data_IF_255456476410
#
_entry.id   IF_255456476410
#
_cell.length_a   1.000
_cell.length_b   1.000
_cell.length_c   1.000
_cell.angle_alpha   90.00
_cell.angle_beta   90.00
_cell.angle_gamma   90.00
#
_symmetry.space_group_name_H-M   'P 1'
#
loop_
_entity.id
_entity.type
_entity.pdbx_description
1 polymer ?
#
# COMPACT_ATOMS: atom_id res chain seq x y z
N UNK A 1 3.13 -5.09 5.29
CA UNK A 1 3.56 -4.96 6.87
C UNK A 1 4.37 -6.13 7.48
N UNK A 2 5.47 -6.68 7.79
CA UNK A 2 5.78 -8.16 8.34
C UNK A 2 5.63 -8.01 9.53
N UNK A 3 5.40 -8.90 10.36
CA UNK A 3 4.72 -9.48 11.51
C UNK A 3 5.90 -10.84 11.65
N UNK A 4 6.44 -10.36 12.96
CA UNK A 4 7.35 -11.84 13.65
C UNK A 4 6.10 -12.85 13.88
N UNK A 5 6.34 -14.14 14.00
CA UNK A 5 5.56 -14.48 14.74
C UNK A 5 6.55 -15.28 15.88
N UNK A 6 6.31 -14.24 17.59
CA UNK A 6 6.74 -14.25 18.31
C UNK A 6 5.36 -13.48 19.20
N UNK A 7 5.93 -13.69 20.72
CA UNK A 7 4.39 -13.60 22.06
C UNK A 7 4.47 -11.32 21.93
N UNK A 8 5.68 -11.43 21.31
CA UNK A 8 5.43 -9.73 21.77
C UNK A 8 4.87 -9.21 20.16
N UNK A 9 4.61 -9.77 19.42
CA UNK A 9 3.33 -9.04 17.89
C UNK A 9 1.90 -9.59 18.32
N UNK A 10 1.81 -11.15 18.98
CA UNK A 10 0.82 -11.27 20.08
C UNK A 10 0.24 -10.36 20.03
N UNK A 11 1.17 -9.66 21.55
CA UNK A 11 0.31 -8.84 22.34
C UNK A 11 0.24 -7.33 21.90
N UNK A 12 0.72 -7.29 20.58
CA UNK A 12 0.89 -5.74 19.86
C UNK A 12 -0.57 -6.03 19.66
N UNK A 13 -0.96 -7.11 18.81
CA UNK A 13 -2.49 -7.02 18.42
C UNK A 13 -3.47 -7.41 19.08
N UNK A 14 -3.63 -8.43 20.55
CA UNK A 14 -4.12 -8.06 21.70
C UNK A 14 -4.48 -6.43 22.11
N UNK A 15 -3.24 -5.72 21.98
CA UNK A 15 -3.55 -4.53 22.82
C UNK A 15 -4.16 -3.61 22.10
N UNK A 16 -4.23 -3.95 20.59
CA UNK A 16 -5.00 -3.12 19.61
C UNK A 16 -6.80 -3.47 20.48
N UNK A 17 -6.88 -5.22 20.27
CA UNK A 17 -7.77 -5.69 20.24
C UNK A 17 -8.71 -4.71 21.55
N UNK A 18 -8.34 -5.12 22.45
CA UNK A 18 -8.43 -4.06 24.02
C UNK A 18 -8.79 -2.28 23.92
N UNK A 19 -7.90 -1.70 23.09
CA UNK A 19 -8.63 -0.57 22.01
C UNK A 19 -9.35 -0.32 22.27
N UNK A 20 -9.91 -1.19 21.13
CA UNK A 20 -11.19 -1.35 20.28
C UNK A 20 -12.20 -1.62 20.99
N UNK A 21 -11.94 -2.56 21.98
CA UNK A 21 -13.01 -2.73 22.96
C UNK A 21 -13.38 -1.72 24.25
N UNK A 22 -12.26 -0.92 24.37
CA UNK A 22 -12.56 -0.05 25.60
C UNK A 22 -13.54 0.71 25.73
N UNK A 23 -14.13 0.98 24.84
CA UNK A 23 -15.92 1.45 24.62
C UNK A 23 -17.14 1.11 24.62
N UNK A 24 -18.02 0.50 24.89
CA UNK A 24 -18.60 0.13 23.41
C UNK A 24 -19.31 0.96 22.36
N UNK A 25 -18.45 1.90 22.66
CA UNK A 25 -19.40 3.03 21.31
C UNK A 25 -17.47 3.16 20.47
N UNK A 26 -17.65 2.67 19.84
CA UNK A 26 -16.64 3.19 19.00
C UNK A 26 -15.99 4.72 18.46
N UNK A 27 -17.15 5.27 18.40
CA UNK A 27 -16.87 7.42 18.24
C UNK A 27 -16.02 7.57 19.13
N UNK A 28 -16.11 7.29 20.25
CA UNK A 28 -15.42 7.57 21.53
C UNK A 28 -14.14 6.96 21.39
N UNK A 29 -13.55 6.40 20.95
CA UNK A 29 -12.46 5.58 20.99
C UNK A 29 -11.70 6.59 19.81
N UNK A 30 -12.17 6.80 18.34
CA UNK A 30 -12.11 7.79 17.33
C UNK A 30 -11.93 8.84 18.06
N UNK A 31 -12.24 9.70 18.59
CA UNK A 31 -12.17 10.88 19.36
C UNK A 31 -11.27 10.81 20.11
N UNK A 32 -10.87 9.84 21.04
CA UNK A 32 -9.67 9.73 21.94
C UNK A 32 -8.75 9.77 20.74
N UNK A 33 -8.59 8.86 19.96
CA UNK A 33 -7.35 8.93 19.08
C UNK A 33 -7.13 10.25 18.28
N UNK A 34 -7.94 10.91 17.58
CA UNK A 34 -7.94 11.91 16.74
C UNK A 34 -7.35 12.85 17.65
N UNK A 35 -7.50 13.02 19.08
CA UNK A 35 -6.52 14.50 19.87
C UNK A 35 -5.78 14.06 19.70
N UNK A 36 -5.04 12.85 19.28
CA UNK A 36 -3.22 12.91 19.27
C UNK A 36 -3.25 12.83 17.69
N UNK A 37 -4.05 11.93 17.03
CA UNK A 37 -3.67 12.06 15.22
C UNK A 37 -4.45 13.09 14.59
N UNK A 38 -4.68 14.25 14.73
CA UNK A 38 -6.03 15.02 13.94
C UNK A 38 -5.69 14.58 12.61
N UNK A 39 -4.94 14.37 11.57
CA UNK A 39 -5.35 13.85 10.29
C UNK A 39 -5.57 12.67 9.92
N UNK A 40 -6.10 12.15 10.95
CA UNK A 40 -6.94 10.51 10.66
C UNK A 40 -8.37 10.73 9.70
N UNK A 41 -8.13 9.69 9.29
CA UNK A 41 -10.03 9.45 8.24
C UNK A 41 -11.01 9.78 9.25
N UNK A 42 -12.43 10.13 9.23
CA UNK A 42 -13.65 9.95 9.93
C UNK A 42 -13.82 9.37 10.94
N UNK A 43 -13.24 7.63 10.76
CA UNK A 43 -13.10 6.94 11.68
C UNK A 43 -12.25 5.96 12.21
N UNK A 44 -12.05 5.12 13.25
CA UNK A 44 -10.54 4.60 13.37
C UNK A 44 -10.26 2.94 12.69
N UNK A 45 -9.42 3.24 11.96
CA UNK A 45 -9.02 1.86 10.82
C UNK A 45 -8.11 1.02 12.13
N UNK A 46 -7.11 0.27 11.76
CA UNK A 46 -6.11 -0.53 12.21
C UNK A 46 -4.87 0.41 11.53
N UNK A 47 -4.55 1.14 10.91
CA UNK A 47 -3.55 1.94 10.61
C UNK A 47 -3.62 2.97 11.79
N UNK A 48 -4.59 4.12 12.05
CA UNK A 48 -4.64 4.87 12.63
C UNK A 48 -4.52 4.39 13.90
N UNK A 49 -4.86 3.46 14.11
CA UNK A 49 -4.74 2.41 16.16
C UNK A 49 -3.27 1.86 16.17
N UNK A 50 -2.81 1.79 15.03
CA UNK A 50 -1.41 1.24 15.27
C UNK A 50 -0.36 2.30 15.65
N UNK A 51 -0.95 3.55 14.78
CA UNK A 51 0.15 4.83 14.61
C UNK A 51 -0.41 5.45 16.35
N UNK A 52 -1.25 5.21 16.80
CA UNK A 52 -1.66 5.99 18.34
C UNK A 52 -1.41 4.97 19.24
N UNK A 53 -0.70 3.94 19.25
CA UNK A 53 -0.28 3.04 20.35
C UNK A 53 1.15 2.97 19.93
N UNK A 54 1.92 3.03 18.93
CA UNK A 54 3.15 3.41 18.60
C UNK A 54 3.68 5.34 19.00
N UNK A 55 2.91 5.83 18.95
CA UNK A 55 2.61 7.35 20.09
C UNK A 55 2.58 7.01 21.04
N UNK A 56 1.58 6.64 21.71
CA UNK A 56 1.04 6.57 23.05
C UNK A 56 2.01 5.73 23.84
N UNK A 57 2.74 4.51 23.74
CA UNK A 57 3.19 3.52 24.10
C UNK A 57 4.29 3.55 23.59
N UNK A 58 5.13 4.40 23.60
CA UNK A 58 6.36 4.59 22.58
C UNK A 58 7.74 3.27 23.02
N UNK A 59 7.97 3.36 24.72
CA UNK A 59 8.82 3.21 25.27
C UNK A 59 8.20 1.34 24.91
N UNK A 60 7.36 1.01 24.98
CA UNK A 60 7.14 -0.73 24.83
C UNK A 60 6.81 -1.29 23.00
N UNK A 61 6.59 -0.37 22.40
CA UNK A 61 6.55 -0.88 21.08
C UNK A 61 7.50 -0.61 19.93
N UNK A 62 8.06 1.08 20.09
CA UNK A 62 9.28 1.29 18.85
C UNK A 62 10.49 0.90 18.91
N UNK A 63 11.12 -0.08 20.35
CA UNK A 63 12.55 -0.81 20.22
C UNK A 63 12.09 -1.91 19.10
N UNK A 64 11.32 -2.52 19.14
CA UNK A 64 10.37 -3.64 18.24
C UNK A 64 10.08 -3.32 16.75
N UNK A 65 10.02 -1.88 16.53
CA UNK A 65 9.58 -1.37 14.66
C UNK A 65 10.77 -1.01 14.18
N UNK A 66 10.68 -1.76 13.10
CA UNK A 66 11.43 -1.33 12.16
C UNK A 66 10.69 -0.09 10.77
N UNK A 67 10.58 1.12 10.86
CA UNK A 67 9.91 1.32 9.85
C UNK A 67 10.87 1.72 8.49
N UNK A 68 10.47 0.58 7.71
CA UNK A 68 11.30 0.58 6.33
C UNK A 68 11.46 2.09 5.64
N UNK A 69 12.26 2.72 5.03
CA UNK A 69 12.73 3.65 4.48
C UNK A 69 13.58 3.63 2.86
N UNK A 70 14.06 2.22 2.91
CA UNK A 70 14.95 2.26 2.10
C UNK A 70 14.31 1.75 0.73
N UNK A 71 13.33 1.15 0.82
CA UNK A 71 12.49 1.03 -0.99
C UNK A 71 11.44 0.88 0.20
N UNK A 72 10.03 0.98 -1.42
CA UNK A 72 8.85 1.16 -1.04
C UNK A 72 8.19 0.09 -0.79
N UNK A 73 7.85 -0.48 0.20
CA UNK A 73 7.04 -1.83 1.15
C UNK A 73 5.39 -1.18 0.53
N UNK A 74 5.15 -0.17 0.45
CA UNK A 74 3.93 0.56 0.34
C UNK A 74 3.58 1.60 -0.22
N UNK A 75 3.72 2.02 -1.38
CA UNK A 75 3.95 3.01 -2.48
C UNK A 75 2.24 3.68 -2.57
N UNK A 76 2.06 4.54 -2.58
CA UNK A 76 0.84 5.24 -2.88
C UNK A 76 1.09 5.45 -4.32
N UNK A 77 -0.47 4.47 -4.91
CA UNK A 77 -0.43 4.79 -6.38
C UNK A 77 -0.53 5.96 -7.21
N UNK A 78 -1.23 7.29 -6.42
CA UNK A 78 -0.79 8.41 -7.28
C UNK A 78 0.17 8.89 -7.33
N UNK A 79 1.20 8.63 -6.72
CA UNK A 79 2.76 9.35 -6.44
C UNK A 79 3.62 8.64 -7.81
N UNK A 80 3.06 7.48 -8.29
CA UNK A 80 3.39 6.47 -9.01
C UNK A 80 3.04 6.43 -10.63
N UNK A 81 1.83 6.50 -10.88
CA UNK A 81 1.15 6.14 -12.13
C UNK A 81 1.39 6.54 -12.87
N UNK A 82 2.12 7.98 -13.33
CA UNK A 82 2.78 8.40 -14.17
C UNK A 82 4.48 8.33 -14.66
N UNK A 83 5.04 7.34 -13.50
CA UNK A 83 5.99 6.88 -14.23
C UNK A 83 6.31 5.43 -14.39
N UNK A 84 4.87 5.18 -14.62
CA UNK A 84 5.36 3.66 -15.28
C UNK A 84 5.83 3.23 -16.39
N UNK A 85 5.44 4.48 -17.27
CA UNK A 85 5.55 4.37 -19.32
C UNK A 85 7.10 4.72 -18.75
N UNK A 86 7.56 5.72 -17.98
CA UNK A 86 9.32 5.74 -18.04
C UNK A 86 10.08 4.97 -17.47
N UNK A 87 9.79 3.70 -16.86
CA UNK A 87 10.21 2.51 -16.08
C UNK A 87 10.65 1.56 -17.65
N UNK A 88 9.38 1.37 -18.91
CA UNK A 88 9.19 0.84 -19.73
C UNK A 88 10.30 1.45 -20.82
N UNK A 89 10.51 2.53 -21.03
CA UNK A 89 11.17 3.38 -22.24
C UNK A 89 12.61 3.45 -21.70
N UNK A 90 13.28 3.86 -20.87
CA UNK A 90 14.20 4.76 -20.23
C UNK A 90 14.90 3.50 -19.19
N UNK A 91 16.29 2.82 -19.84
CA UNK A 91 17.07 1.79 -19.08
C UNK A 91 17.35 2.68 -18.20
N UNK A 92 17.63 4.02 -17.66
CA UNK A 92 18.26 5.11 -16.77
C UNK A 92 17.61 4.96 -15.18
N UNK A 93 15.98 4.73 -16.11
CA UNK A 93 14.80 4.94 -14.76
C UNK A 93 14.51 3.75 -14.12
N UNK A 94 14.96 2.56 -14.58
CA UNK A 94 14.49 1.18 -14.18
C UNK A 94 15.98 0.90 -13.00
N UNK A 95 16.35 1.18 -11.85
CA UNK A 95 16.91 0.56 -11.23
C UNK A 95 16.97 -0.17 -10.07
N UNK A 96 16.01 -0.82 -9.85
CA UNK A 96 15.52 -2.26 -9.50
C UNK A 96 16.07 -1.96 -7.97
N UNK A 97 15.67 -1.04 -7.45
CA UNK A 97 16.19 -0.92 -6.13
C UNK A 97 14.65 -1.06 -4.69
N UNK A 98 13.89 -0.87 -5.45
CA UNK A 98 12.50 -1.11 -5.43
C UNK A 98 12.20 -0.13 -5.08
N UNK A 99 12.54 1.15 -5.16
CA UNK A 99 11.94 2.95 -5.37
C UNK A 99 11.99 3.02 -6.67
N UNK A 100 12.18 2.45 -7.58
CA UNK A 100 12.34 2.67 -9.03
C UNK A 100 12.57 1.59 -10.34
N UNK A 101 11.47 0.59 -10.38
CA UNK A 101 10.14 1.19 -9.82
C UNK A 101 9.99 0.32 -8.38
N UNK A 102 8.65 1.14 -7.65
CA UNK A 102 8.71 0.77 -6.36
C UNK A 102 8.27 -0.65 -6.31
N UNK A 103 8.89 -1.35 -5.12
CA UNK A 103 8.14 -2.79 -5.14
C UNK A 103 6.80 -3.30 -4.72
N UNK A 104 6.40 -2.21 -4.12
CA UNK A 104 4.71 -2.56 -3.50
C UNK A 104 3.98 -0.97 -4.36
N UNK A 105 3.04 -1.03 -5.44
CA UNK A 105 2.07 -0.16 -5.43
C UNK A 105 0.58 -0.23 -4.83
N UNK A 106 0.71 0.27 -4.04
CA UNK A 106 -0.80 0.16 -3.41
C UNK A 106 -1.86 1.20 -3.71
N UNK A 107 -3.04 0.40 -4.30
CA UNK A 107 -4.09 0.98 -4.52
C UNK A 107 -5.11 1.26 -3.33
N UNK A 108 -4.80 1.95 -2.36
CA UNK A 108 -5.51 2.78 -1.02
C UNK A 108 -6.61 3.72 -1.85
N UNK A 109 -7.56 3.24 -0.86
CA UNK A 109 -8.73 4.53 -1.24
C UNK A 109 -9.31 3.97 -2.73
N UNK A 110 -8.80 3.14 -3.52
CA UNK A 110 -9.73 2.59 -5.04
C UNK A 110 -11.17 1.42 -4.19
N UNK A 111 -10.77 0.96 -3.74
CA UNK A 111 -12.11 -0.30 -3.35
C UNK A 111 -12.47 -0.98 -4.33
N UNK A 112 -11.77 -1.32 -5.12
CA UNK A 112 -12.48 -2.19 -6.26
C UNK A 112 -13.24 -2.93 -6.26
N UNK A 113 -13.55 -3.63 -5.75
CA UNK A 113 -14.19 -5.24 -5.62
C UNK A 113 -15.68 -4.46 -5.00
N UNK A 114 -15.57 -3.33 -4.27
CA UNK A 114 -17.06 -2.82 -4.22
C UNK A 114 -17.91 -1.59 -5.02
N UNK A 115 -17.60 -1.59 -5.96
CA UNK A 115 -17.68 -0.45 -6.88
C UNK A 115 -18.01 0.90 -5.44
N UNK A 116 -17.95 1.27 -4.62
CA UNK A 116 -18.32 2.24 -3.79
C UNK A 116 -17.64 3.71 -4.57
N UNK A 117 -18.84 4.50 -4.64
CA UNK A 117 -18.57 5.73 -5.11
C UNK A 117 -17.49 6.51 -4.55
N UNK A 118 -15.99 6.09 -5.14
CA UNK A 118 -14.97 7.08 -5.06
C UNK A 118 -15.25 7.43 -6.81
N UNK A 119 -15.02 9.01 -6.51
CA UNK A 119 -15.05 9.94 -7.84
C UNK A 119 -14.04 9.68 -8.45
N UNK A 120 -13.22 9.10 -8.19
CA UNK A 120 -11.94 8.39 -9.31
C UNK A 120 -11.71 6.86 -9.72
N UNK A 121 -13.00 5.88 -9.33
CA UNK A 121 -13.15 4.71 -9.68
C UNK A 121 -12.70 4.31 -11.06
N UNK A 122 -12.88 5.04 -12.44
CA UNK A 122 -12.68 4.53 -13.18
C UNK A 122 -10.87 5.15 -13.59
N UNK A 123 -10.83 5.95 -12.73
CA UNK A 123 -9.07 6.18 -12.81
C UNK A 123 -7.76 5.23 -12.36
N UNK A 124 -8.90 4.65 -10.83
CA UNK A 124 -8.42 3.92 -10.04
C UNK A 124 -8.32 2.43 -11.00
N UNK A 125 -9.58 2.17 -11.68
CA UNK A 125 -8.98 0.67 -12.45
C UNK A 125 -8.77 0.82 -13.52
N UNK A 126 -7.99 1.92 -14.00
CA UNK A 126 -7.24 2.21 -15.36
C UNK A 126 -6.12 1.97 -15.22
N UNK A 127 -5.76 2.71 -13.98
CA UNK A 127 -4.54 2.94 -13.50
C UNK A 127 -3.89 1.40 -12.74
N UNK A 128 -5.14 0.70 -11.85
CA UNK A 128 -4.83 -0.67 -11.34
C UNK A 128 -4.17 -1.62 -12.72
N UNK A 129 -5.08 -1.09 -14.03
CA UNK A 129 -4.85 -2.49 -15.00
C UNK A 129 -3.21 -2.24 -15.59
N UNK A 130 -2.67 -0.72 -15.90
CA UNK A 130 -1.47 -0.61 -16.25
C UNK A 130 -0.15 -0.84 -15.13
N UNK A 131 -1.12 -0.44 -13.92
CA UNK A 131 0.06 -1.40 -12.78
C UNK A 131 0.53 -2.82 -12.69
N UNK A 132 -0.80 -3.44 -12.94
CA UNK A 132 -1.10 -5.08 -13.88
C UNK A 132 -0.13 -5.02 -14.73
N UNK A 133 -0.13 -4.41 -16.11
CA UNK A 133 0.47 -5.02 -17.34
C UNK A 133 1.95 -4.62 -17.16
N UNK A 134 2.39 -3.49 -16.47
CA UNK A 134 3.89 -3.15 -16.11
C UNK A 134 4.44 -4.77 -14.96
N UNK A 135 3.77 -5.04 -13.97
CA UNK A 135 4.41 -6.48 -13.38
C UNK A 135 4.22 -7.01 -14.09
N UNK A 136 3.43 -7.81 -14.82
CA UNK A 136 3.11 -9.13 -15.76
C UNK A 136 3.98 -8.84 -16.79
N UNK A 137 4.12 -7.65 -17.32
CA UNK A 137 5.24 -7.30 -18.26
C UNK A 137 6.63 -8.14 -18.04
N UNK A 138 7.25 -7.96 -16.59
CA UNK A 138 8.60 -8.49 -16.01
C UNK A 138 8.47 -10.36 -16.25
N UNK A 139 7.65 -11.06 -15.85
CA UNK A 139 7.32 -12.55 -16.11
C UNK A 139 7.21 -12.68 -16.59
N UNK A 140 6.16 -12.34 -18.44
CA UNK A 140 6.01 -12.96 -19.08
C UNK A 140 7.20 -12.75 -20.96
N UNK A 141 8.37 -11.12 -20.16
CA UNK A 141 9.21 -11.05 -21.13
C UNK A 141 9.97 -12.02 -21.48
N UNK A 142 9.95 -13.15 -20.33
CA UNK A 142 10.80 -14.12 -20.24
C UNK A 142 10.52 -15.35 -21.32
N UNK A 143 8.73 -15.09 -21.33
CA UNK A 143 8.79 -16.33 -22.63
C UNK A 143 8.70 -15.72 -23.55
N UNK A 144 9.27 -14.91 -24.13
CA UNK A 144 9.22 -13.70 -25.58
C UNK A 144 7.99 -13.06 -25.85
N UNK A 145 7.18 -12.69 -25.01
CA UNK A 145 5.62 -11.81 -24.96
C UNK A 145 5.49 -10.63 -24.04
N UNK A 146 5.16 -9.49 -24.20
CA UNK A 146 4.82 -8.18 -23.98
C UNK A 146 3.61 -8.07 -24.00
N UNK A 147 2.63 -7.12 -22.75
CA UNK A 147 1.86 -6.29 -23.26
C UNK A 147 2.06 -5.15 -24.74
N UNK A 148 0.85 -4.98 -25.50
CA UNK A 148 1.14 -4.00 -26.34
C UNK A 148 1.63 -2.52 -25.84
N UNK A 149 1.12 -2.39 -25.08
CA UNK A 149 1.08 -1.32 -24.03
C UNK A 149 0.31 -1.35 -22.94
N UNK A 150 1.08 -0.36 -21.56
CA UNK A 150 0.16 -0.71 -20.51
C UNK A 150 -1.14 -0.27 -19.98
N UNK A 151 -1.73 0.77 -21.72
CA UNK A 151 -3.52 0.55 -21.28
C UNK A 151 -4.12 -0.51 -22.07
N UNK A 152 -3.16 -1.47 -22.88
CA UNK A 152 -3.86 -2.49 -23.02
C UNK A 152 -3.94 -3.82 -22.70
N UNK A 153 -4.56 -5.19 -22.43
CA UNK A 153 -4.49 -6.12 -22.30
C UNK A 153 -3.89 -7.39 -23.08
N UNK A 154 -3.97 -6.47 -24.04
CA UNK A 154 -3.21 -7.26 -25.78
C UNK A 154 -2.19 -7.53 -25.36
N UNK A 155 -1.42 -9.17 -25.63
CA UNK A 155 -0.13 -9.21 -25.35
C UNK A 155 0.19 -9.84 -26.81
N UNK A 156 1.59 -9.43 -27.28
CA UNK A 156 2.45 -9.49 -28.52
C UNK A 156 3.83 -10.36 -28.44
N UNK A 157 4.22 -10.96 -29.03
CA UNK A 157 5.39 -11.61 -29.31
C UNK A 157 6.27 -10.23 -29.49
N UNK A 158 7.31 -10.65 -28.35
CA UNK A 158 8.98 -9.68 -28.97
C UNK A 158 9.14 -9.63 -29.96
N UNK A 159 9.26 -9.62 -31.10
CA UNK A 159 10.31 -9.56 -32.01
C UNK A 159 11.75 -9.22 -32.15
N UNK A 160 12.33 -9.94 -31.64
CA UNK A 160 14.25 -9.94 -32.02
C UNK A 160 14.65 -9.40 -33.14
#
# INVERSE_FOLDING_TARGET
MFVRNDDISREFFDTMVDLWDSHPNQTEVYLKVKKVLPGIPGYLCDQGSAIYMLMTQKDRWLPRVYLEERYHINRYWKDEKDNLDNYMEERETWRNDGNHPPFIMHFCGCALCYMKYSEDFDECQRQHDRAFNFANNQIIRDLGFMHRNLSSSEVVPIIR
#
